data_IF_046662579768
#
_entry.id   IF_046662579768
#
_cell.length_a   1.000
_cell.length_b   1.000
_cell.length_c   1.000
_cell.angle_alpha   90.00
_cell.angle_beta   90.00
_cell.angle_gamma   90.00
#
_symmetry.space_group_name_H-M   'P 1'
#
loop_
_entity.id
_entity.type
_entity.pdbx_description
1 polymer ?
#
# COMPACT_ATOMS: atom_id res chain seq x y z
N UNK A 1 77.91 -24.59 14.94
CA UNK A 1 78.50 -23.75 13.78
C UNK A 1 77.36 -24.43 13.19
N UNK A 2 76.33 -23.80 12.52
CA UNK A 2 75.12 -24.17 11.16
C UNK A 2 73.55 -24.78 11.88
N UNK A 3 73.27 -23.91 12.71
CA UNK A 3 71.90 -24.27 13.01
C UNK A 3 70.81 -22.86 13.01
N UNK A 4 71.24 -22.03 13.87
CA UNK A 4 70.39 -21.11 13.93
C UNK A 4 70.13 -19.98 13.21
N UNK A 5 70.84 -20.05 11.84
CA UNK A 5 70.38 -18.70 11.00
C UNK A 5 69.22 -18.60 9.84
N UNK A 6 68.28 -19.52 9.85
CA UNK A 6 67.63 -20.07 9.05
C UNK A 6 65.99 -19.49 9.35
N UNK A 7 65.84 -19.48 10.98
CA UNK A 7 64.74 -18.67 11.57
C UNK A 7 64.53 -17.11 11.14
N UNK A 8 65.50 -16.27 10.88
CA UNK A 8 65.35 -14.62 10.90
C UNK A 8 64.44 -14.52 9.52
N UNK A 9 64.82 -15.28 8.45
CA UNK A 9 64.83 -14.60 7.12
C UNK A 9 63.10 -14.86 6.69
N UNK A 10 62.34 -16.04 7.38
CA UNK A 10 61.04 -16.20 7.10
C UNK A 10 60.35 -15.28 7.66
N UNK A 11 60.64 -14.84 8.98
CA UNK A 11 59.63 -13.99 9.78
C UNK A 11 59.65 -12.89 9.14
N UNK A 12 60.70 -11.75 8.01
CA UNK A 12 60.50 -10.97 7.69
C UNK A 12 59.61 -11.00 6.29
N UNK A 13 59.38 -11.99 5.94
CA UNK A 13 58.41 -11.98 4.66
C UNK A 13 57.05 -12.01 4.68
N UNK A 14 56.60 -12.07 6.04
CA UNK A 14 54.55 -12.73 6.37
C UNK A 14 54.84 -11.11 7.01
N UNK A 15 55.59 -10.30 7.07
CA UNK A 15 54.91 -8.79 7.88
C UNK A 15 54.38 -8.25 6.32
N UNK A 16 55.04 -7.97 5.18
CA UNK A 16 54.43 -7.52 3.98
C UNK A 16 53.12 -7.84 3.94
N UNK A 17 52.95 -9.31 4.05
CA UNK A 17 51.36 -9.83 3.48
C UNK A 17 50.40 -9.09 4.64
N UNK A 18 50.62 -9.05 5.24
CA UNK A 18 49.84 -8.57 6.82
C UNK A 18 49.47 -6.94 6.60
N UNK A 19 50.13 -6.31 5.57
CA UNK A 19 49.66 -5.24 5.69
C UNK A 19 48.86 -4.64 4.79
N UNK A 20 49.23 -5.82 3.30
CA UNK A 20 48.19 -5.40 2.47
C UNK A 20 46.59 -5.97 2.81
N UNK A 21 46.87 -6.84 3.62
CA UNK A 21 44.99 -7.57 4.13
C UNK A 21 44.26 -6.25 4.47
N UNK A 22 44.88 -5.19 5.17
CA UNK A 22 44.71 -3.94 6.23
C UNK A 22 44.39 -2.78 4.98
N UNK A 23 44.08 -3.24 3.76
CA UNK A 23 43.35 -1.96 2.94
C UNK A 23 42.14 -1.77 3.67
N UNK A 24 41.85 -0.20 4.07
CA UNK A 24 40.57 0.10 4.17
C UNK A 24 39.57 -0.50 3.70
N UNK A 25 38.78 -0.92 3.91
CA UNK A 25 37.67 -1.23 3.12
C UNK A 25 36.93 0.05 3.09
N UNK A 26 36.53 0.37 1.42
CA UNK A 26 35.98 1.79 0.70
C UNK A 26 34.80 1.59 1.42
N UNK A 27 34.60 2.70 2.31
CA UNK A 27 33.28 2.93 2.89
C UNK A 27 32.45 3.08 1.79
N UNK A 28 31.19 2.10 1.49
CA UNK A 28 30.18 1.71 0.93
C UNK A 28 29.91 3.78 0.50
N UNK A 29 29.52 4.37 -0.86
CA UNK A 29 29.35 5.36 -1.27
C UNK A 29 27.66 5.33 -0.73
N UNK A 30 27.55 6.23 -0.16
CA UNK A 30 25.81 6.15 0.09
C UNK A 30 25.27 7.84 -0.38
N UNK A 31 24.32 7.13 -1.40
CA UNK A 31 23.62 8.11 -2.63
C UNK A 31 22.10 8.71 -1.96
N UNK A 32 22.50 9.90 -1.08
CA UNK A 32 21.22 10.18 -0.69
C UNK A 32 20.21 10.82 -1.77
N UNK A 33 19.20 10.31 -2.05
CA UNK A 33 18.30 10.58 -2.75
C UNK A 33 16.56 11.45 -2.42
N UNK A 34 16.23 12.56 -2.90
CA UNK A 34 14.97 13.03 -1.75
C UNK A 34 14.23 12.33 -2.64
N UNK A 35 13.13 11.98 -1.82
CA UNK A 35 11.95 10.97 -1.78
C UNK A 35 11.01 11.93 -2.90
N UNK A 36 10.89 13.12 -2.94
CA UNK A 36 9.78 14.08 -3.75
C UNK A 36 10.52 13.79 -5.34
N UNK A 37 11.78 13.39 -5.32
CA UNK A 37 12.60 12.90 -6.91
C UNK A 37 11.18 12.16 -7.70
N UNK A 38 10.31 11.26 -6.68
CA UNK A 38 9.45 10.01 -7.07
C UNK A 38 8.13 10.68 -6.50
N UNK A 39 7.77 11.64 -6.95
CA UNK A 39 6.48 12.35 -6.94
C UNK A 39 5.50 12.00 -8.18
N UNK A 40 6.14 12.00 -9.15
CA UNK A 40 5.12 11.04 -10.27
C UNK A 40 5.07 9.39 -10.28
N UNK A 41 5.49 8.83 -9.45
CA UNK A 41 4.86 7.65 -8.88
C UNK A 41 4.30 7.44 -7.32
N UNK A 42 3.73 8.88 -6.97
CA UNK A 42 3.23 8.25 -5.66
C UNK A 42 1.62 8.08 -5.70
N UNK A 43 1.55 6.96 -5.32
CA UNK A 43 -0.34 6.34 -5.21
C UNK A 43 -0.27 7.13 -4.12
N UNK A 44 -1.94 7.58 -4.33
CA UNK A 44 -2.91 8.23 -3.25
C UNK A 44 -3.42 6.69 -2.68
N UNK A 45 -3.49 6.33 -1.63
CA UNK A 45 -4.36 5.68 -0.82
C UNK A 45 -5.38 6.09 0.31
N UNK A 46 -6.73 5.65 -0.25
CA UNK A 46 -7.78 6.32 0.81
C UNK A 46 -8.80 5.43 1.09
N UNK A 47 -9.17 5.89 2.49
CA UNK A 47 -9.63 5.14 3.43
C UNK A 47 -11.34 5.07 2.24
N UNK A 48 -12.00 4.28 2.50
CA UNK A 48 -12.64 3.99 1.68
C UNK A 48 -14.02 4.59 2.57
N UNK A 49 -14.64 5.99 2.38
CA UNK A 49 -15.68 6.58 2.70
C UNK A 49 -17.14 6.31 2.23
N UNK A 50 -17.02 6.38 0.78
CA UNK A 50 -17.71 6.07 -0.26
C UNK A 50 -17.60 5.08 -1.38
N UNK A 51 -19.07 4.52 -1.69
CA UNK A 51 -18.53 3.07 -2.72
C UNK A 51 -20.39 3.94 -3.49
N UNK A 52 -20.01 4.52 -4.50
CA UNK A 52 -20.84 4.47 -5.71
C UNK A 52 -21.31 3.05 -5.95
N UNK A 53 -22.16 2.71 -5.48
CA UNK A 53 -22.45 1.06 -6.41
C UNK A 53 -22.39 0.56 -7.75
N UNK A 54 -23.44 1.59 -8.18
CA UNK A 54 -23.64 1.46 -9.48
C UNK A 54 -22.85 2.52 -10.49
N UNK A 55 -21.65 2.79 -10.07
CA UNK A 55 -20.73 3.66 -11.08
C UNK A 55 -19.77 2.81 -11.38
N UNK A 56 -18.84 2.97 -12.07
CA UNK A 56 -17.49 2.45 -12.53
C UNK A 56 -16.35 2.93 -11.80
N UNK A 57 -16.27 3.41 -10.88
CA UNK A 57 -15.46 3.99 -9.78
C UNK A 57 -15.51 2.82 -8.44
N UNK A 58 -17.24 2.68 -8.17
CA UNK A 58 -17.22 1.85 -7.16
C UNK A 58 -17.15 0.17 -7.30
N UNK A 59 -16.86 -0.22 -8.39
CA UNK A 59 -16.50 -1.41 -9.20
C UNK A 59 -15.55 -2.20 -8.06
N UNK A 60 -14.46 -1.45 -7.99
CA UNK A 60 -13.46 -2.31 -7.48
C UNK A 60 -13.92 -2.72 -5.86
N UNK A 61 -14.68 -2.17 -5.24
CA UNK A 61 -15.49 -2.32 -3.62
C UNK A 61 -16.51 -3.62 -3.68
N UNK A 62 -16.79 -3.69 -4.80
CA UNK A 62 -17.85 -4.88 -5.12
C UNK A 62 -17.61 -6.48 -5.42
N UNK A 63 -16.67 -6.83 -4.43
CA UNK A 63 -15.85 -8.05 -4.31
C UNK A 63 -16.57 -9.19 -4.82
N UNK A 64 -18.31 -9.21 -4.66
CA UNK A 64 -19.10 -10.34 -4.69
C UNK A 64 -20.56 -10.52 -4.83
N UNK A 65 -21.28 -11.28 -5.67
CA UNK A 65 -22.53 -11.20 -5.35
C UNK A 65 -23.52 -9.71 -5.93
N UNK A 66 -23.20 -8.97 -6.61
CA UNK A 66 -22.77 -7.94 -7.59
C UNK A 66 -24.00 -8.22 -9.15
N UNK A 67 -24.52 -8.11 -9.60
CA UNK A 67 -25.30 -7.69 -10.79
C UNK A 67 -24.62 -6.59 -12.10
N UNK A 68 -24.77 -6.04 -13.14
CA UNK A 68 -24.23 -5.34 -13.51
C UNK A 68 -24.63 -4.08 -13.20
N UNK A 69 -23.87 -2.90 -13.32
CA UNK A 69 -24.38 -1.50 -13.62
C UNK A 69 -25.52 -1.24 -14.14
N UNK A 70 -26.63 -0.80 -13.45
CA UNK A 70 -28.19 -0.55 -13.73
C UNK A 70 -28.53 1.09 -13.57
N UNK A 71 -29.15 1.54 -14.52
CA UNK A 71 -29.48 2.95 -14.14
C UNK A 71 -31.49 2.87 -14.00
N UNK A 72 -31.69 3.66 -13.14
CA UNK A 72 -33.22 4.53 -12.97
C UNK A 72 -33.34 6.00 -12.72
N UNK A 73 -34.08 6.82 -13.46
CA UNK A 73 -34.62 8.40 -12.74
C UNK A 73 -33.74 8.58 -11.26
N UNK A 74 -33.87 7.48 -10.90
CA UNK A 74 -33.32 8.08 -9.28
C UNK A 74 -31.77 7.76 -9.06
N UNK A 75 -31.03 7.57 -9.85
CA UNK A 75 -29.92 7.13 -10.20
C UNK A 75 -29.15 6.07 -10.62
N UNK A 76 -27.85 5.82 -10.79
CA UNK A 76 -27.55 4.15 -10.77
C UNK A 76 -26.87 3.24 -9.67
N UNK A 77 -27.16 2.14 -9.94
CA UNK A 77 -27.68 0.96 -8.93
C UNK A 77 -27.02 -0.52 -9.50
N UNK A 78 -26.78 -1.27 -8.32
CA UNK A 78 -26.33 -2.89 -8.35
C UNK A 78 -27.46 -3.49 -7.82
N UNK A 79 -27.71 -4.47 -8.36
CA UNK A 79 -28.51 -5.64 -8.07
C UNK A 79 -27.53 -6.54 -7.15
N UNK A 80 -28.11 -6.82 -5.67
CA UNK A 80 -27.50 -7.82 -5.19
C UNK A 80 -27.89 -9.30 -6.12
N UNK A 81 -27.47 -10.15 -6.38
CA UNK A 81 -26.75 -11.26 -7.00
C UNK A 81 -26.68 -12.65 -6.28
N UNK A 82 -27.79 -13.68 -5.88
CA UNK A 82 -27.74 -14.59 -5.22
C UNK A 82 -27.90 -14.16 -3.65
N UNK A 83 -27.76 -15.31 -2.98
CA UNK A 83 -27.68 -14.89 -1.24
C UNK A 83 -27.39 -13.59 -0.65
N UNK A 84 -26.18 -12.97 -1.24
CA UNK A 84 -25.40 -11.67 -0.74
C UNK A 84 -24.62 -10.88 -1.66
N UNK A 85 -24.62 -10.01 -1.03
CA UNK A 85 -23.72 -8.82 -1.62
C UNK A 85 -22.56 -8.70 -0.44
N UNK A 86 -20.71 -8.36 -0.86
CA UNK A 86 -19.83 -8.14 -0.28
C UNK A 86 -19.21 -7.34 -0.74
N UNK A 87 -19.03 -6.57 -0.41
CA UNK A 87 -18.87 -4.95 -0.19
C UNK A 87 -16.94 -5.04 0.67
N UNK A 88 -15.66 -4.84 -0.13
CA UNK A 88 -14.37 -4.72 0.63
C UNK A 88 -14.27 -2.73 0.40
N UNK A 89 -14.07 -2.96 2.02
CA UNK A 89 -13.58 -1.58 2.76
C UNK A 89 -11.60 -1.38 2.98
N UNK A 90 -11.77 -0.23 2.59
CA UNK A 90 -9.99 0.06 3.68
C UNK A 90 -10.68 1.15 4.33
N UNK A 91 -9.97 0.64 5.97
CA UNK A 91 -9.81 1.39 6.81
C UNK A 91 -8.30 1.42 7.17
N UNK A 92 -7.63 2.65 7.59
CA UNK A 92 -6.54 2.63 8.58
C UNK A 92 -6.36 2.80 9.55
N UNK A 93 -7.43 2.97 10.25
CA UNK A 93 -7.88 2.47 11.96
C UNK A 93 -9.06 2.19 12.40
N UNK A 94 -9.00 1.00 12.93
CA UNK A 94 -10.39 0.85 13.88
C UNK A 94 -11.73 2.46 14.52
N UNK A 95 -12.25 2.25 14.20
CA UNK A 95 -12.95 3.30 14.88
C UNK A 95 -14.74 3.62 14.82
N UNK A 96 -15.65 3.88 15.59
CA UNK A 96 -16.86 3.68 15.32
C UNK A 96 -17.50 4.67 14.19
N UNK A 97 -18.03 3.81 12.90
CA UNK A 97 -18.85 4.56 11.53
C UNK A 97 -20.41 4.66 11.97
N UNK A 98 -21.10 4.96 11.16
CA UNK A 98 -22.23 4.91 10.67
C UNK A 98 -22.34 4.56 9.20
N UNK A 99 -23.04 3.35 9.31
CA UNK A 99 -23.04 2.96 7.57
C UNK A 99 -24.81 3.91 6.92
N UNK A 100 -24.53 4.30 6.05
CA UNK A 100 -25.66 5.13 5.57
C UNK A 100 -25.56 4.52 4.26
N UNK A 101 -26.61 3.64 3.31
CA UNK A 101 -27.12 2.79 2.36
C UNK A 101 -28.26 3.30 1.59
N UNK A 102 -27.95 3.54 0.54
CA UNK A 102 -29.47 4.09 -0.47
C UNK A 102 -29.59 2.59 -1.10
N UNK A 103 -30.98 2.19 -0.67
CA UNK A 103 -31.20 0.91 -1.19
C UNK A 103 -32.75 0.54 -1.28
N UNK A 104 -33.12 -0.28 -1.94
CA UNK A 104 -34.68 -0.42 -1.95
C UNK A 104 -34.87 -2.24 -2.39
N UNK A 105 -35.48 -3.01 -2.44
CA UNK A 105 -35.97 -4.24 -2.51
C UNK A 105 -36.06 -4.06 -4.53
N UNK A 106 -35.57 -5.03 -4.35
CA UNK A 106 -35.35 -5.04 -6.70
C UNK A 106 -37.00 -6.00 -7.04
N UNK A 107 -37.57 -6.67 -6.43
CA UNK A 107 -38.52 -7.50 -6.59
C UNK A 107 -39.50 -6.58 -6.18
N UNK A 108 -39.94 -5.34 -5.63
CA UNK A 108 -40.70 -4.61 -4.86
C UNK A 108 -41.59 -5.15 -3.90
N UNK A 109 -40.52 -5.69 -2.75
CA UNK A 109 -41.21 -6.38 -1.91
C UNK A 109 -41.03 -5.14 -0.92
N UNK A 110 -42.20 -5.03 -0.38
CA UNK A 110 -42.54 -3.53 0.94
C UNK A 110 -41.83 -3.64 2.13
N UNK A 111 -41.33 -4.83 2.71
CA UNK A 111 -40.30 -5.16 4.27
C UNK A 111 -39.36 -6.19 3.69
N UNK A 112 -38.69 -5.81 3.28
CA UNK A 112 -37.09 -6.97 2.67
C UNK A 112 -36.20 -6.82 3.93
N UNK A 113 -35.90 -7.49 4.90
CA UNK A 113 -35.29 -7.75 5.95
C UNK A 113 -33.88 -8.15 5.84
N UNK A 114 -32.63 -6.97 6.14
CA UNK A 114 -31.31 -7.10 5.31
C UNK A 114 -30.04 -7.20 6.62
N UNK A 115 -29.74 -7.96 7.06
CA UNK A 115 -29.05 -7.86 8.02
C UNK A 115 -27.67 -7.87 7.34
N UNK A 116 -26.25 -7.44 7.79
CA UNK A 116 -24.98 -6.93 7.54
C UNK A 116 -24.32 -7.13 8.46
N UNK A 117 -23.20 -8.01 7.78
CA UNK A 117 -21.99 -8.28 8.90
C UNK A 117 -21.19 -7.71 8.61
N UNK A 118 -19.90 -7.77 9.16
CA UNK A 118 -18.80 -6.70 9.13
C UNK A 118 -18.04 -8.04 9.79
N UNK A 119 -16.46 -8.51 8.98
CA UNK A 119 -15.62 -9.21 9.03
C UNK A 119 -15.94 -10.49 9.88
N UNK A 120 -17.35 -11.12 9.08
CA UNK A 120 -17.63 -12.24 9.75
C UNK A 120 -18.74 -11.98 11.27
N UNK A 121 -18.58 -10.90 11.52
CA UNK A 121 -19.91 -10.61 12.73
C UNK A 121 -20.67 -9.85 12.47
N UNK A 122 -21.80 -10.28 13.40
CA UNK A 122 -23.39 -9.28 12.93
C UNK A 122 -23.03 -7.88 13.63
N UNK A 123 -23.17 -7.05 12.60
CA UNK A 123 -23.09 -5.82 12.67
C UNK A 123 -25.06 -4.79 13.52
N UNK A 124 -25.33 -6.01 12.98
CA UNK A 124 -27.01 -5.23 12.67
C UNK A 124 -27.84 -5.83 11.53
N UNK A 125 -29.67 -5.31 11.16
CA UNK A 125 -30.27 -5.30 10.47
C UNK A 125 -30.87 -4.44 10.27
N UNK A 126 -31.35 -4.41 9.11
CA UNK A 126 -32.87 -2.79 8.74
C UNK A 126 -33.52 -3.93 8.06
N UNK A 127 -34.22 -2.77 7.46
CA UNK A 127 -35.99 -3.74 6.60
C UNK A 127 -35.89 -2.93 5.22
N UNK A 128 -36.11 -2.90 4.21
CA UNK A 128 -35.87 -1.98 3.31
C UNK A 128 -37.07 -1.89 2.55
N UNK A 129 -37.84 -1.09 1.80
CA UNK A 129 -38.68 -1.14 0.93
C UNK A 129 -38.63 -1.14 -0.54
N UNK A 130 -40.40 -1.01 -0.94
CA UNK A 130 -39.91 -1.31 -2.49
C UNK A 130 -39.73 0.00 -3.25
N UNK A 131 -39.08 1.40 -2.45
CA UNK A 131 -38.59 2.42 -3.39
C UNK A 131 -37.35 2.60 -2.60
N UNK A 132 -36.26 3.72 -3.07
CA UNK A 132 -34.99 4.03 -3.04
C UNK A 132 -35.11 4.85 -1.65
N UNK A 133 -34.70 4.16 -0.34
CA UNK A 133 -34.38 5.36 0.61
C UNK A 133 -32.98 4.90 1.60
N UNK A 134 -33.03 5.86 2.58
CA UNK A 134 -31.78 5.97 3.19
C UNK A 134 -31.74 5.09 4.37
N UNK A 135 -30.93 4.41 4.97
CA UNK A 135 -30.83 3.55 6.23
C UNK A 135 -29.47 3.37 6.56
N UNK A 136 -29.84 3.58 8.03
CA UNK A 136 -28.52 3.76 9.17
C UNK A 136 -28.11 2.72 9.56
N UNK A 137 -27.19 2.37 10.15
CA UNK A 137 -27.08 1.86 10.52
C UNK A 137 -25.10 1.71 11.62
N UNK A 138 -25.01 2.15 13.19
CA UNK A 138 -24.23 2.45 13.77
C UNK A 138 -23.40 0.60 13.25
N UNK A 139 -21.83 0.74 13.23
CA UNK A 139 -20.80 0.08 13.04
C UNK A 139 -19.68 0.51 14.32
N UNK A 140 -19.70 -0.41 15.02
CA UNK A 140 -19.05 0.11 16.69
C UNK A 140 -17.59 -0.27 16.07
N UNK A 141 -16.50 0.39 16.65
CA UNK A 141 -15.02 0.04 16.28
C UNK A 141 -14.47 -1.24 16.68
N UNK A 142 -14.98 -2.05 17.55
CA UNK A 142 -14.68 -3.58 17.96
C UNK A 142 -15.18 -4.40 16.90
N UNK A 143 -16.12 -4.46 15.51
CA UNK A 143 -15.74 -5.04 14.34
C UNK A 143 -14.89 -4.56 13.46
N UNK A 144 -14.10 -3.27 13.45
CA UNK A 144 -13.35 -2.93 12.39
C UNK A 144 -11.87 -3.88 12.57
N UNK A 145 -11.18 -3.83 11.60
CA UNK A 145 -9.76 -4.07 11.98
C UNK A 145 -8.75 -3.09 10.25
N UNK A 146 -7.58 -2.84 11.07
CA UNK A 146 -6.85 -1.99 10.29
C UNK A 146 -6.14 -2.65 8.98
N UNK A 147 -6.82 -1.95 8.01
CA UNK A 147 -6.09 -2.54 6.52
C UNK A 147 -7.85 -2.68 5.90
N UNK A 148 -7.94 -4.05 5.41
CA UNK A 148 -9.13 -4.80 4.05
C UNK A 148 -10.13 -5.02 5.49
N UNK A 149 -11.15 -4.63 5.37
CA UNK A 149 -12.58 -4.87 5.88
C UNK A 149 -13.67 -5.92 4.91
N UNK A 150 -14.27 -6.29 5.11
CA UNK A 150 -15.53 -6.82 4.56
C UNK A 150 -16.92 -6.93 4.96
N UNK A 151 -17.73 -5.86 4.34
CA UNK A 151 -19.19 -5.81 4.79
C UNK A 151 -19.84 -6.60 3.74
N UNK A 152 -20.47 -7.21 4.20
CA UNK A 152 -21.69 -8.53 3.79
C UNK A 152 -23.19 -8.42 3.90
N UNK A 153 -23.77 -8.21 2.97
CA UNK A 153 -25.54 -7.95 3.10
C UNK A 153 -25.92 -9.41 3.19
N UNK A 154 -26.61 -9.82 3.83
CA UNK A 154 -27.74 -11.07 3.55
C UNK A 154 -28.80 -10.66 3.83
N UNK A 155 -29.32 -12.30 3.94
CA UNK A 155 -31.17 -11.94 4.17
C UNK A 155 -31.08 -12.46 5.75
N UNK A 156 -31.52 -11.85 6.44
CA UNK A 156 -31.97 -12.27 8.20
C UNK A 156 -32.34 -13.50 8.26
N UNK A 157 -33.41 -14.32 7.25
CA UNK A 157 -33.91 -15.79 7.11
C UNK A 157 -32.87 -16.28 6.24
N UNK A 158 -32.02 -17.56 6.72
CA UNK A 158 -31.36 -18.44 6.03
C UNK A 158 -32.19 -19.28 4.87
N UNK A 159 -30.83 -18.45 3.69
CA UNK A 159 -31.31 -19.17 2.39
C UNK A 159 -31.97 -18.35 1.74
N UNK A 160 -32.09 -18.52 0.22
CA UNK A 160 -32.35 -18.24 -0.56
C UNK A 160 -31.72 -16.33 -0.89
N UNK A 161 -32.39 -16.12 -2.03
CA UNK A 161 -31.78 -14.89 -3.08
C UNK A 161 -31.97 -13.42 -2.06
N UNK A 162 -31.28 -12.71 -2.05
CA UNK A 162 -31.58 -11.67 -1.65
C UNK A 162 -31.92 -10.10 -2.71
N UNK A 163 -33.29 -10.06 -3.21
CA UNK A 163 -33.60 -8.91 -3.74
C UNK A 163 -33.17 -7.82 -3.39
N UNK A 164 -32.25 -7.53 -3.16
CA UNK A 164 -31.71 -5.76 -2.73
C UNK A 164 -30.99 -5.22 -3.96
N UNK A 165 -31.51 -4.28 -4.12
CA UNK A 165 -30.57 -2.97 -4.90
C UNK A 165 -30.00 -2.03 -4.40
N UNK A 166 -28.84 -1.50 -4.53
CA UNK A 166 -28.02 -1.18 -3.50
C UNK A 166 -27.79 0.37 -4.98
N UNK A 167 -27.35 1.85 -4.29
CA UNK A 167 -27.14 3.15 -5.28
C UNK A 167 -25.80 2.93 -4.77
N UNK A 168 -25.94 3.99 -3.14
CA UNK A 168 -24.71 4.53 -3.12
C UNK A 168 -24.20 3.55 -1.24
N UNK A 169 -23.29 3.63 -0.95
CA UNK A 169 -22.83 3.41 0.75
C UNK A 169 -21.80 4.66 0.95
N UNK A 170 -22.28 5.13 2.21
CA UNK A 170 -21.15 5.96 2.87
C UNK A 170 -20.89 5.34 4.25
N UNK A 171 -19.18 6.06 5.00
CA UNK A 171 -18.87 5.30 5.80
C UNK A 171 -18.79 6.78 7.24
N UNK A 172 -19.89 7.23 7.50
CA UNK A 172 -19.40 8.52 7.81
C UNK A 172 -19.09 8.26 9.51
N UNK A 173 -17.83 9.14 9.86
CA UNK A 173 -17.70 8.98 11.33
C UNK A 173 -17.17 10.33 11.72
N UNK A 174 -17.30 10.49 12.99
CA UNK A 174 -16.93 12.17 14.01
C UNK A 174 -15.87 12.87 12.92
N UNK A 175 -15.24 12.36 12.37
CA UNK A 175 -13.57 12.86 11.39
C UNK A 175 -14.02 12.29 10.55
N UNK A 176 -14.30 12.54 9.58
CA UNK A 176 -14.42 12.97 7.94
C UNK A 176 -13.70 13.38 7.07
N UNK A 177 -12.78 13.21 6.77
CA UNK A 177 -12.14 14.43 5.90
C UNK A 177 -12.96 14.79 5.06
N UNK A 178 -13.25 16.33 4.98
CA UNK A 178 -13.56 17.17 4.17
C UNK A 178 -13.42 16.38 2.46
N UNK A 179 -14.52 16.39 1.28
CA UNK A 179 -14.52 15.74 0.26
C UNK A 179 -13.60 16.16 -0.71
N UNK A 180 -13.18 17.57 -0.45
CA UNK A 180 -12.44 18.31 -1.39
C UNK A 180 -10.74 18.89 -0.62
N UNK A 181 -10.32 18.14 0.58
CA UNK A 181 -9.35 17.46 0.84
C UNK A 181 -8.24 17.44 -0.05
N UNK A 182 -7.10 18.30 -0.36
CA UNK A 182 -6.18 17.73 -1.19
C UNK A 182 -5.70 16.64 -0.42
N UNK A 183 -4.77 15.82 -1.79
CA UNK A 183 -4.10 14.80 -1.53
C UNK A 183 -2.72 14.93 -0.58
N UNK A 184 -2.32 13.90 -0.51
CA UNK A 184 -0.56 13.98 -0.21
C UNK A 184 -0.22 14.39 -1.60
N UNK A 185 0.88 15.57 -0.93
CA UNK A 185 1.89 16.09 -2.30
C UNK A 185 3.19 16.85 -1.33
N UNK A 186 4.46 16.31 -2.37
CA UNK A 186 5.43 17.31 -1.85
C UNK A 186 5.46 19.03 -2.23
N UNK A 187 6.19 19.71 -0.72
CA UNK A 187 5.92 21.24 -1.34
C UNK A 187 6.87 21.13 -1.97
N UNK A 188 7.72 22.68 -2.26
CA UNK A 188 8.56 23.49 -2.59
C UNK A 188 9.76 23.14 -2.28
N UNK A 189 10.28 23.26 -1.44
CA UNK A 189 11.21 22.79 -0.24
C UNK A 189 11.59 21.28 -0.21
N UNK A 190 10.38 20.45 -0.97
CA UNK A 190 11.08 18.65 -1.05
C UNK A 190 10.08 17.93 0.11
N UNK A 191 9.58 18.83 1.07
CA UNK A 191 9.07 18.23 2.24
C UNK A 191 7.57 17.43 1.60
N UNK A 192 7.49 16.28 2.44
CA UNK A 192 6.18 15.36 2.46
C UNK A 192 4.99 16.06 3.09
N UNK A 193 3.83 16.43 2.71
CA UNK A 193 2.25 17.04 3.47
C UNK A 193 1.45 16.04 3.26
N UNK A 194 0.79 15.65 4.39
CA UNK A 194 0.01 14.23 4.09
C UNK A 194 -1.37 14.97 5.20
N UNK A 195 -2.21 15.07 4.30
CA UNK A 195 -3.52 15.30 5.23
C UNK A 195 -4.04 14.23 6.11
N UNK A 196 -4.74 14.11 7.13
CA UNK A 196 -4.97 13.46 7.91
C UNK A 196 -5.92 12.02 7.31
N UNK A 197 -6.29 11.27 7.53
CA UNK A 197 -6.43 10.20 6.80
C UNK A 197 -6.40 9.62 5.50
N UNK A 198 -5.11 10.54 4.97
CA UNK A 198 -4.54 10.05 3.62
C UNK A 198 -3.06 9.27 3.81
N UNK A 199 -2.86 8.73 3.08
CA UNK A 199 -1.63 8.12 2.88
C UNK A 199 -1.13 8.33 1.54
N UNK A 200 0.46 7.94 1.32
CA UNK A 200 0.99 8.05 0.04
C UNK A 200 2.11 6.83 0.32
N UNK A 201 1.84 6.64 -0.68
CA UNK A 201 2.57 5.08 -0.98
C UNK A 201 3.85 4.93 -2.02
N UNK A 202 4.82 4.35 -2.11
CA UNK A 202 5.35 4.81 -2.92
C UNK A 202 6.21 3.10 -3.69
N UNK A 203 6.24 3.04 -4.61
CA UNK A 203 7.05 1.71 -5.32
C UNK A 203 8.50 1.94 -5.29
N UNK A 204 8.93 1.28 -4.80
CA UNK A 204 10.65 1.99 -4.63
C UNK A 204 11.46 0.48 -5.11
N UNK A 205 12.12 0.50 -5.70
CA UNK A 205 13.55 -0.62 -5.96
C UNK A 205 14.67 -0.18 -4.89
N UNK A 206 14.84 -1.27 -3.84
CA UNK A 206 15.38 -0.76 -2.83
C UNK A 206 16.57 -1.69 -2.90
N UNK A 207 17.84 -1.23 -2.93
CA UNK A 207 18.87 -2.26 -2.70
C UNK A 207 19.43 -2.57 -1.18
N UNK A 208 19.89 -3.74 -1.07
CA UNK A 208 20.46 -3.93 0.33
C UNK A 208 21.36 -3.09 0.75
N UNK A 209 20.39 -2.96 2.40
CA UNK A 209 20.80 -1.90 3.64
C UNK A 209 19.99 -0.57 2.97
N UNK A 210 19.27 -0.29 1.94
CA UNK A 210 18.23 1.04 1.60
C UNK A 210 17.80 1.39 3.23
N UNK A 211 17.50 2.40 3.10
CA UNK A 211 17.47 3.55 4.49
C UNK A 211 16.53 4.63 3.84
N UNK A 212 15.13 4.37 4.57
CA UNK A 212 14.49 6.37 4.38
C UNK A 212 14.74 7.14 5.96
N UNK A 213 15.45 8.26 5.57
CA UNK A 213 15.51 9.11 6.37
C UNK A 213 14.89 10.49 6.23
N UNK A 214 14.75 11.34 7.55
CA UNK A 214 13.73 12.45 7.24
C UNK A 214 14.68 13.27 8.68
N UNK A 215 14.39 14.22 8.44
CA UNK A 215 14.71 15.88 9.40
C UNK A 215 14.12 15.82 10.83
N UNK A 216 12.41 16.13 10.34
CA UNK A 216 12.11 15.49 11.69
C UNK A 216 10.26 15.42 11.23
N UNK A 217 9.05 15.61 11.69
CA UNK A 217 7.89 15.70 11.29
C UNK A 217 7.24 16.84 12.26
N UNK A 218 6.72 17.75 11.87
CA UNK A 218 5.17 18.33 11.93
C UNK A 218 4.29 18.31 11.92
N UNK A 219 3.13 18.45 12.59
CA UNK A 219 1.64 18.43 12.16
C UNK A 219 1.16 19.74 12.85
N UNK A 220 0.45 19.72 12.01
CA UNK A 220 -0.84 21.01 12.30
C UNK A 220 -1.81 20.71 13.31
N UNK A 221 -1.92 20.01 14.02
CA UNK A 221 -2.88 19.32 15.05
C UNK A 221 -2.52 18.24 16.14
N UNK A 222 -2.84 18.66 17.46
CA UNK A 222 -2.24 17.58 18.42
C UNK A 222 -2.60 16.37 17.94
N UNK A 223 -2.20 15.14 18.95
CA UNK A 223 -2.56 14.29 18.47
C UNK A 223 -2.45 13.31 16.94
N UNK A 224 -2.21 14.72 16.29
CA UNK A 224 -1.80 13.84 14.31
C UNK A 224 -0.30 13.45 14.69
N UNK A 225 0.07 12.38 14.11
CA UNK A 225 1.68 12.07 13.65
C UNK A 225 1.49 10.99 12.83
N UNK A 226 2.93 10.82 12.07
CA UNK A 226 3.46 10.36 11.12
C UNK A 226 3.44 8.48 11.55
N UNK A 227 2.87 7.68 10.70
CA UNK A 227 2.90 6.13 10.46
C UNK A 227 3.68 5.84 9.18
N UNK A 228 4.95 4.83 9.10
CA UNK A 228 5.05 4.33 8.33
C UNK A 228 4.72 2.98 8.49
N UNK A 229 5.14 2.12 6.85
CA UNK A 229 3.86 0.99 6.90
C UNK A 229 5.66 0.55 5.43
N UNK A 230 6.24 -0.73 5.93
CA UNK A 230 6.75 -1.10 4.48
C UNK A 230 6.72 -2.55 4.13
N UNK A 231 6.04 -2.91 3.23
CA UNK A 231 6.09 -4.50 2.71
C UNK A 231 7.10 -4.75 1.47
N UNK A 232 7.59 -5.91 1.61
CA UNK A 232 7.86 -6.24 0.84
C UNK A 232 7.32 -6.72 -0.67
N UNK A 233 7.14 -6.48 -1.91
CA UNK A 233 6.14 -7.18 -2.90
C UNK A 233 6.61 -8.35 -3.77
N UNK A 234 7.94 -9.28 -2.89
CA UNK A 234 7.99 -10.69 -3.19
C UNK A 234 7.09 -12.05 -3.25
N UNK A 235 5.98 -11.37 -3.53
CA UNK A 235 4.93 -11.83 -3.69
C UNK A 235 4.81 -13.15 -2.83
N UNK A 236 5.13 -13.22 -1.62
CA UNK A 236 4.61 -13.65 -0.26
C UNK A 236 3.83 -12.48 0.71
N UNK A 237 3.07 -13.18 1.19
CA UNK A 237 1.87 -12.20 2.14
C UNK A 237 2.90 -11.75 3.22
N UNK A 238 4.49 -11.20 3.22
CA UNK A 238 5.48 -10.94 4.03
C UNK A 238 4.56 -9.96 5.00
N UNK A 239 4.43 -10.06 6.24
CA UNK A 239 3.91 -8.64 7.51
C UNK A 239 4.74 -7.92 7.65
N UNK A 240 4.00 -6.65 7.20
CA UNK A 240 4.62 -5.31 6.95
C UNK A 240 4.95 -5.13 7.90
N UNK A 241 6.39 -4.55 7.99
CA UNK A 241 6.86 -3.29 9.24
C UNK A 241 6.37 -2.36 9.40
N UNK A 242 5.59 -2.20 10.55
CA UNK A 242 5.17 -0.33 10.96
C UNK A 242 5.78 0.04 11.92
N UNK A 243 6.10 1.31 11.80
CA UNK A 243 6.44 2.60 13.34
C UNK A 243 5.46 3.48 12.96
N UNK A 244 5.32 3.73 14.13
CA UNK A 244 5.12 5.50 14.53
C UNK A 244 6.39 6.37 14.65
N UNK A 245 6.33 7.46 14.66
CA UNK A 245 7.19 8.53 14.73
C UNK A 245 7.18 9.68 15.49
N UNK A 246 8.21 10.06 16.19
CA UNK A 246 7.98 11.00 17.00
C UNK A 246 8.38 12.50 15.98
N UNK A 247 8.64 13.48 16.58
CA UNK A 247 8.69 14.60 15.84
C UNK A 247 10.63 15.07 15.43
N UNK A 248 11.53 14.23 16.29
CA UNK A 248 12.96 14.13 15.92
C UNK A 248 13.23 13.82 14.55
N UNK A 249 14.45 14.06 14.14
CA UNK A 249 15.11 13.25 12.96
C UNK A 249 15.39 11.80 13.10
N UNK A 250 15.43 11.30 12.09
CA UNK A 250 15.02 9.72 12.29
C UNK A 250 15.44 8.96 10.52
N UNK A 251 15.16 7.86 10.79
CA UNK A 251 15.58 6.91 10.21
C UNK A 251 14.70 4.93 9.95
N UNK A 252 14.74 4.37 9.01
CA UNK A 252 13.93 3.41 9.20
C UNK A 252 14.37 2.76 7.51
N UNK A 253 15.11 1.20 8.24
CA UNK A 253 15.44 0.48 7.38
C UNK A 253 14.51 0.03 6.37
N UNK A 254 14.42 -0.04 5.54
CA UNK A 254 13.52 -0.40 3.98
C UNK A 254 13.48 -1.85 3.80
N UNK A 255 14.93 -2.04 3.26
CA UNK A 255 15.06 -3.28 2.93
C UNK A 255 14.87 -4.42 3.55
N UNK A 256 14.37 -6.16 3.41
CA UNK A 256 14.59 -6.99 3.59
C UNK A 256 16.44 -7.36 3.46
N UNK A 257 16.37 -8.37 3.94
CA UNK A 257 18.26 -8.67 3.99
C UNK A 257 18.69 -9.20 2.62
N UNK A 258 18.07 -8.99 1.56
CA UNK A 258 18.41 -9.26 0.15
C UNK A 258 18.10 -7.56 -1.15
N UNK A 259 17.73 -6.82 -0.29
CA UNK A 259 16.99 -5.28 -0.96
C UNK A 259 15.78 -6.40 -2.06
N UNK A 260 15.01 -5.61 -3.06
CA UNK A 260 14.28 -5.92 -3.59
C UNK A 260 12.75 -4.56 -3.74
N UNK A 261 11.58 -4.92 -4.65
CA UNK A 261 10.76 -3.76 -4.95
C UNK A 261 10.17 -4.06 -3.12
N UNK A 262 9.48 -2.43 -3.30
CA UNK A 262 9.06 -2.40 -1.48
C UNK A 262 8.02 -1.48 -1.69
N UNK A 263 6.84 -1.54 -1.11
CA UNK A 263 5.22 -0.82 -1.14
C UNK A 263 5.67 -0.06 0.26
N UNK A 264 6.11 1.50 0.31
CA UNK A 264 6.68 2.40 1.17
C UNK A 264 5.27 3.06 1.50
N UNK A 265 4.39 3.16 2.75
CA UNK A 265 3.41 3.62 2.82
C UNK A 265 3.36 4.50 4.18
N UNK A 266 3.05 5.67 3.69
CA UNK A 266 3.69 6.92 4.87
C UNK A 266 2.24 7.46 5.12
N UNK A 267 1.57 7.61 6.33
CA UNK A 267 0.20 7.99 6.77
C UNK A 267 0.19 8.95 7.82
N UNK A 268 -0.40 10.07 7.67
CA UNK A 268 -0.64 10.75 8.75
C UNK A 268 -1.78 10.05 9.88
N UNK A 269 -1.38 10.00 11.01
CA UNK A 269 -1.98 8.97 11.86
C UNK A 269 -2.33 9.42 13.23
N UNK A 270 -3.57 9.50 13.94
CA UNK A 270 -4.09 10.02 14.91
C UNK A 270 -4.81 11.17 14.86
N UNK A 271 -5.95 11.59 15.60
CA UNK A 271 -6.63 13.70 14.97
C UNK A 271 -7.26 13.31 13.84
N UNK A 272 -8.32 13.94 13.86
CA UNK A 272 -9.87 14.44 13.25
C UNK A 272 -9.15 15.30 11.57
N UNK A 273 -8.53 16.00 11.85
CA UNK A 273 -8.09 17.14 10.73
C UNK A 273 -6.44 17.21 10.77
N UNK A 274 -5.99 18.41 9.85
CA UNK A 274 -5.14 18.30 10.00
C UNK A 274 -4.12 17.97 8.91
N UNK A 275 -2.39 18.45 9.06
CA UNK A 275 -1.39 17.76 8.22
C UNK A 275 -0.66 17.96 8.66
N UNK A 276 0.21 16.76 8.50
CA UNK A 276 1.83 16.28 8.91
C UNK A 276 2.34 16.21 7.70
N UNK A 277 3.49 17.01 8.21
CA UNK A 277 4.56 17.68 7.31
C UNK A 277 5.75 16.93 7.37
N UNK A 278 6.28 15.85 7.10
CA UNK A 278 7.50 15.23 6.46
C UNK A 278 8.52 15.73 6.41
N UNK A 279 9.70 16.16 7.08
CA UNK A 279 10.78 17.18 6.67
C UNK A 279 11.62 16.30 5.89
N UNK A 280 12.35 16.72 4.59
CA UNK A 280 13.04 16.49 3.90
C UNK A 280 13.60 14.72 3.82
N UNK A 281 12.35 14.29 3.68
CA UNK A 281 12.36 12.76 3.48
C UNK A 281 13.20 12.09 2.23
N UNK A 282 14.36 12.05 2.84
CA UNK A 282 15.67 11.04 2.10
C UNK A 282 15.72 9.59 1.97
N UNK A 283 15.95 8.76 0.82
CA UNK A 283 16.17 7.17 0.49
C UNK A 283 17.72 7.50 0.91
N UNK A 284 18.42 6.93 1.21
CA UNK A 284 19.66 6.32 1.37
C UNK A 284 19.44 4.93 0.60
N UNK A 285 20.46 4.88 -0.62
CA UNK A 285 20.65 3.69 -1.15
C UNK A 285 22.23 3.43 -1.14
N UNK A 286 22.89 2.27 -0.71
CA UNK A 286 23.89 1.66 -1.13
C UNK A 286 24.24 1.33 -1.65
N UNK A 287 24.65 1.71 -2.73
CA UNK A 287 25.26 1.38 -4.17
C UNK A 287 26.38 -0.06 -4.29
N UNK A 288 26.04 -1.08 -4.02
CA UNK A 288 27.21 -2.13 -4.35
C UNK A 288 28.22 -1.72 -4.95
N UNK A 289 29.66 -1.11 -4.32
CA UNK A 289 30.75 -1.03 -5.68
C UNK A 289 30.49 -1.25 -6.72
N UNK A 290 30.99 -0.75 -8.09
CA UNK A 290 31.02 -1.35 -9.12
C UNK A 290 31.93 -2.35 -9.39
N UNK A 291 31.52 -3.82 -9.64
CA UNK A 291 32.81 -4.84 -9.41
C UNK A 291 33.45 -4.29 -9.42
N UNK A 292 34.75 -4.52 -8.59
CA UNK A 292 35.64 -3.72 -8.87
C UNK A 292 36.58 -4.50 -10.31
N UNK A 293 36.80 -3.74 -10.74
CA UNK A 293 36.79 -4.01 -12.27
C UNK A 293 37.42 -5.29 -12.44
N UNK A 294 37.16 -6.32 -12.88
CA UNK A 294 38.03 -7.74 -12.67
C UNK A 294 38.79 -7.06 -13.64
N UNK A 295 40.25 -7.49 -13.70
CA UNK A 295 40.97 -6.87 -14.10
C UNK A 295 41.27 -7.53 -15.70
N UNK A 296 41.28 -6.66 -16.87
CA UNK A 296 41.03 -7.48 -18.01
C UNK A 296 42.04 -8.02 -18.54
N UNK A 297 43.21 -8.21 -17.98
CA UNK A 297 44.27 -9.17 -17.83
C UNK A 297 43.95 -10.77 -17.52
N UNK A 298 42.62 -11.11 -16.81
CA UNK A 298 42.20 -12.51 -17.16
C UNK A 298 41.52 -13.09 -17.74
N UNK A 299 41.31 -11.82 -18.90
CA UNK A 299 40.37 -12.84 -20.50
C UNK A 299 40.90 -13.15 -21.44
N UNK A 300 42.10 -14.02 -21.42
CA UNK A 300 42.90 -14.50 -21.98
C UNK A 300 43.12 -16.05 -21.97
N UNK A 301 41.70 -17.22 -22.22
CA UNK A 301 41.40 -18.38 -22.25
C UNK A 301 40.33 -18.35 -22.29
N UNK A 302 39.65 -18.46 -22.88
CA UNK A 302 38.63 -19.48 -23.45
C UNK A 302 38.00 -19.26 -24.82
N UNK A 303 38.00 -20.87 -24.89
CA UNK A 303 37.44 -21.14 -26.74
C UNK A 303 36.76 -21.20 -26.58
N UNK A 304 36.49 -20.58 -28.26
CA UNK A 304 34.72 -20.40 -28.59
C UNK A 304 33.99 -22.01 -29.10
N UNK A 305 33.22 -22.06 -28.72
CA UNK A 305 32.12 -22.96 -28.88
C UNK A 305 30.62 -22.32 -28.96
N UNK A 306 30.51 -22.34 -30.47
CA UNK A 306 29.08 -22.18 -30.85
C UNK A 306 28.57 -22.76 -30.38
N UNK A 307 27.49 -22.00 -29.36
CA UNK A 307 25.73 -22.50 -29.53
C UNK A 307 25.06 -21.36 -30.06
N UNK A 308 24.04 -21.36 -31.31
CA UNK A 308 23.48 -20.65 -31.04
C UNK A 308 21.89 -20.68 -30.11
N UNK A 309 22.08 -20.01 -29.22
CA UNK A 309 20.82 -19.93 -28.48
C UNK A 309 19.90 -18.69 -28.55
N UNK A 310 18.92 -18.59 -29.42
CA UNK A 310 17.60 -16.84 -29.03
C UNK A 310 17.70 -16.58 -28.23
N UNK A 311 18.38 -15.21 -28.09
CA UNK A 311 17.45 -14.64 -26.65
C UNK A 311 16.38 -14.60 -26.62
N UNK A 312 15.76 -15.65 -24.87
CA UNK A 312 14.63 -15.29 -24.44
C UNK A 312 13.95 -13.85 -24.00
N UNK A 313 13.12 -13.19 -24.96
CA UNK A 313 12.49 -12.18 -24.91
C UNK A 313 11.43 -12.31 -23.97
N UNK A 314 11.22 -11.80 -22.59
CA UNK A 314 10.09 -11.84 -22.00
C UNK A 314 9.18 -10.53 -21.86
N UNK A 315 8.49 -10.45 -23.09
CA UNK A 315 7.73 -9.32 -23.39
C UNK A 315 6.33 -9.55 -22.13
N UNK A 316 6.24 -8.29 -21.30
CA UNK A 316 4.90 -8.22 -20.42
C UNK A 316 4.50 -7.43 -21.21
N UNK A 317 3.32 -7.72 -21.94
CA UNK A 317 2.00 -7.26 -22.38
C UNK A 317 1.04 -6.92 -21.46
N UNK A 318 0.51 -5.63 -20.88
CA UNK A 318 0.33 -5.13 -19.86
C UNK A 318 -0.73 -4.97 -20.91
N UNK A 319 -1.78 -5.59 -21.01
CA UNK A 319 -2.94 -5.30 -21.85
C UNK A 319 -4.13 -4.02 -21.18
N UNK A 320 -3.59 -2.90 -20.99
CA UNK A 320 -4.63 -1.64 -20.80
C UNK A 320 -5.74 -1.65 -22.10
N UNK A 321 -5.90 -2.40 -22.35
CA UNK A 321 -7.11 -2.19 -23.60
C UNK A 321 -8.24 -3.47 -23.50
N UNK A 322 -9.04 -2.81 -22.48
CA UNK A 322 -10.49 -3.39 -22.43
C UNK A 322 -10.93 -2.43 -23.29
N UNK A 323 -11.11 -2.11 -24.45
CA UNK A 323 -12.15 -1.36 -25.62
C UNK A 323 -13.30 -2.74 -24.94
N UNK A 324 -14.37 -2.13 -24.83
CA UNK A 324 -15.60 -3.21 -24.81
C UNK A 324 -16.71 -2.02 -24.71
N UNK A 325 -17.15 -0.87 -25.20
CA UNK A 325 -18.79 -0.96 -25.95
C UNK A 325 -18.80 0.51 -26.10
N UNK A 326 -18.66 0.82 -27.19
CA UNK A 326 -19.46 1.49 -28.14
C UNK A 326 -20.49 1.01 -29.06
N UNK A 327 -21.22 1.40 -28.79
CA UNK A 327 -22.64 0.26 -30.00
C UNK A 327 -24.01 1.03 -29.10
N UNK A 328 -24.44 1.91 -29.86
CA UNK A 328 -25.87 2.03 -30.86
C UNK A 328 -26.55 3.11 -29.23
#
# INVERSE_FOLDING_TARGET
>A
MSAERRSRAEILLALPLLLFACRPAETPVREAVPLSRYAGELAEETETVRVEAGEPLGRPQLAAGFGADERTEAGSFVRVEGGFGLVRLRLWEPRDRRLRVVAWAADGAEDLPVRVVLNGESAGAFRVGSRPGTYELALPRDLWIAGENRLRFERVAPGGELPLAIGAMRFAGEAEPPADAAGPRFADDGDLLLPSGRAATFFLEVPKGGRLTWEGVRSSAPGLGLELRVRAEDGGSGEGRSRRFGREPGGFDLAPAGGGLVALTLRAAGGDDGEVRLLAPTLERVDAAPPAAVDASIRAAAPSAASGGRPDLVIYLVDTLRADHLGC
#
